data_IF_053152269860
#
_entry.id   IF_053152269860
#
_cell.length_a   1.000
_cell.length_b   1.000
_cell.length_c   1.000
_cell.angle_alpha   90.00
_cell.angle_beta   90.00
_cell.angle_gamma   90.00
#
_symmetry.space_group_name_H-M   'P 1'
#
loop_
_entity.id
_entity.type
_entity.pdbx_description
1 polymer ?
#
# COMPACT_ATOMS: atom_id res chain seq x y z
N UNK A 1 -4.10 -44.33 -11.13
CA UNK A 1 -5.20 -43.71 -9.97
C UNK A 1 -3.66 -42.88 -9.00
N UNK A 2 -2.93 -43.50 -8.26
CA UNK A 2 -1.72 -42.51 -7.40
C UNK A 2 -1.16 -41.70 -8.16
N UNK A 3 -0.59 -41.68 -9.66
CA UNK A 3 0.24 -40.72 -10.92
C UNK A 3 -1.03 -39.43 -10.71
N UNK A 4 -2.25 -39.61 -11.05
CA UNK A 4 -3.54 -38.96 -11.67
C UNK A 4 -3.49 -37.76 -10.59
N UNK A 5 -2.72 -38.44 -9.29
CA UNK A 5 -3.47 -37.67 -7.70
C UNK A 5 -2.02 -36.60 -7.21
N UNK A 6 -0.83 -37.51 -7.55
CA UNK A 6 0.36 -36.99 -7.79
C UNK A 6 0.46 -35.98 -8.44
N UNK A 7 -0.01 -35.47 -9.62
CA UNK A 7 -0.03 -34.70 -10.75
C UNK A 7 -1.17 -33.55 -10.53
N UNK A 8 -2.00 -33.91 -10.12
CA UNK A 8 -3.22 -32.98 -9.43
C UNK A 8 -2.31 -31.99 -8.25
N UNK A 9 -1.94 -32.94 -7.25
CA UNK A 9 -1.05 -32.20 -5.84
C UNK A 9 -0.39 -31.30 -6.52
N UNK A 10 0.40 -31.46 -7.37
CA UNK A 10 1.47 -30.77 -7.85
C UNK A 10 1.02 -29.45 -8.70
N UNK A 11 -0.17 -29.91 -9.28
CA UNK A 11 -1.02 -28.81 -10.33
C UNK A 11 -1.03 -27.72 -9.17
N UNK A 12 -1.82 -28.36 -7.85
CA UNK A 12 -2.53 -27.39 -7.20
C UNK A 12 -1.48 -26.77 -6.40
N UNK A 13 0.07 -27.26 -6.18
CA UNK A 13 0.76 -26.57 -5.50
C UNK A 13 1.52 -25.54 -6.14
N UNK A 14 1.44 -25.51 -7.41
CA UNK A 14 2.00 -24.34 -8.53
C UNK A 14 1.37 -23.65 -8.76
N UNK A 15 -0.25 -23.60 -8.00
CA UNK A 15 -1.42 -22.32 -7.94
C UNK A 15 -1.32 -21.22 -6.70
N UNK A 16 -0.21 -22.09 -5.46
CA UNK A 16 -0.07 -21.21 -4.91
C UNK A 16 1.11 -20.14 -5.03
N UNK A 17 0.85 -19.05 -5.66
CA UNK A 17 1.48 -17.93 -5.58
C UNK A 17 1.03 -17.21 -4.48
N UNK A 18 2.68 -16.90 -4.38
CA UNK A 18 3.05 -16.48 -2.64
C UNK A 18 1.99 -14.53 -2.86
N UNK A 19 1.26 -14.49 -1.89
CA UNK A 19 0.19 -13.41 -1.36
C UNK A 19 1.54 -12.61 -0.92
N UNK A 20 1.56 -11.19 -1.75
CA UNK A 20 2.45 -10.33 -1.42
C UNK A 20 0.65 -9.47 -0.85
N UNK A 21 0.95 -9.48 0.96
CA UNK A 21 -0.30 -8.73 1.51
C UNK A 21 0.45 -7.32 1.68
N UNK A 22 1.42 -6.86 1.49
CA UNK A 22 1.69 -5.31 1.64
C UNK A 22 2.48 -5.17 0.44
N UNK A 23 2.68 -4.12 -0.52
CA UNK A 23 3.38 -3.25 -1.02
C UNK A 23 4.34 -2.22 -0.64
N UNK A 24 5.09 -2.33 -0.81
CA UNK A 24 6.37 -1.69 -0.61
C UNK A 24 7.34 -0.63 -1.45
N UNK A 25 7.23 0.36 -1.24
CA UNK A 25 8.01 1.66 -2.33
C UNK A 25 9.24 2.46 -1.46
N UNK A 26 10.22 2.84 -2.55
CA UNK A 26 10.65 3.67 -1.87
C UNK A 26 11.59 4.21 -3.21
N UNK A 27 12.13 5.92 -3.35
CA UNK A 27 12.87 6.35 -3.61
C UNK A 27 12.83 7.70 -3.60
N UNK A 28 12.91 8.65 -4.89
CA UNK A 28 13.32 10.41 -5.19
C UNK A 28 11.52 10.51 -4.56
N UNK A 29 10.62 9.97 -5.75
CA UNK A 29 9.30 10.23 -5.63
C UNK A 29 8.61 9.21 -5.83
N UNK A 30 7.49 9.15 -5.13
CA UNK A 30 6.25 8.41 -5.09
C UNK A 30 5.01 8.99 -5.76
N UNK A 31 4.31 8.39 -6.79
CA UNK A 31 2.96 8.62 -7.33
C UNK A 31 2.13 7.43 -6.72
N UNK A 32 0.70 7.51 -6.11
CA UNK A 32 -0.23 6.42 -6.38
C UNK A 32 -1.23 7.30 -7.44
N UNK A 33 -1.31 7.14 -8.47
CA UNK A 33 -2.46 7.69 -9.56
C UNK A 33 -3.72 7.96 -9.17
N UNK A 34 -5.10 8.35 -9.12
CA UNK A 34 -6.51 8.10 -8.53
C UNK A 34 -6.98 6.99 -9.26
N UNK A 35 -6.32 6.23 -10.42
CA UNK A 35 -7.01 5.41 -11.13
C UNK A 35 -6.58 4.18 -10.85
N UNK A 36 -5.61 3.88 -9.74
CA UNK A 36 -5.09 2.90 -9.05
C UNK A 36 -5.43 2.49 -7.49
N UNK A 37 -5.54 1.35 -7.58
CA UNK A 37 -6.07 0.93 -5.77
C UNK A 37 -5.07 -0.21 -5.55
N UNK A 38 -4.37 0.06 -4.33
CA UNK A 38 -4.00 -0.62 -3.52
C UNK A 38 -4.09 -1.78 -2.69
N UNK A 39 -4.32 -3.12 -3.00
CA UNK A 39 -5.57 -3.93 -1.82
C UNK A 39 -4.76 -4.17 -0.92
N UNK A 40 -4.95 -4.58 0.12
CA UNK A 40 -4.16 -4.36 1.32
C UNK A 40 -3.06 -3.27 1.59
N UNK A 41 -2.12 -3.46 2.27
CA UNK A 41 -1.27 -2.32 2.93
C UNK A 41 -0.26 -1.63 2.08
N UNK A 42 -0.25 -0.48 1.97
CA UNK A 42 1.43 -0.05 1.51
C UNK A 42 1.82 0.90 2.16
N UNK A 43 3.72 0.54 2.24
CA UNK A 43 4.68 1.41 2.71
C UNK A 43 5.49 2.14 2.09
N UNK A 44 5.13 3.19 1.91
CA UNK A 44 6.01 4.35 0.89
C UNK A 44 7.14 5.16 2.25
N UNK A 45 8.25 5.21 1.25
CA UNK A 45 9.42 6.51 1.69
C UNK A 45 9.70 7.05 0.47
N UNK A 46 9.49 8.50 0.40
CA UNK A 46 10.41 8.75 -0.91
C UNK A 46 10.19 10.44 -0.48
N UNK A 47 11.28 10.96 -1.07
CA UNK A 47 11.38 12.86 -0.39
C UNK A 47 10.26 13.80 -1.01
N UNK A 48 9.20 12.91 -2.64
CA UNK A 48 7.69 13.63 -2.28
C UNK A 48 6.73 12.37 -2.34
N UNK A 49 5.83 12.64 -1.70
CA UNK A 49 4.87 11.27 -2.18
C UNK A 49 3.58 11.79 -2.20
N UNK A 50 3.02 11.48 -3.55
CA UNK A 50 1.11 11.62 -3.71
C UNK A 50 0.39 10.98 -3.85
N UNK A 51 0.09 10.39 -3.29
CA UNK A 51 -1.06 9.24 -2.55
C UNK A 51 -2.90 10.02 -3.69
N UNK A 52 -3.03 10.04 -4.38
CA UNK A 52 -4.17 10.51 -5.38
C UNK A 52 -5.25 9.17 -5.18
N UNK A 53 -4.77 8.06 -5.00
CA UNK A 53 -5.09 6.29 -5.54
C UNK A 53 -5.78 6.27 -4.18
N UNK A 54 -6.86 4.88 -3.70
CA UNK A 54 -7.16 4.30 -3.00
C UNK A 54 -6.44 2.97 -2.79
N UNK A 55 -6.01 3.05 -1.22
CA UNK A 55 -5.48 2.27 -0.27
C UNK A 55 -6.45 1.36 0.78
N UNK A 56 -6.98 0.31 0.32
CA UNK A 56 -8.10 -0.43 1.31
C UNK A 56 -7.54 -1.33 2.61
N UNK A 57 -6.34 -1.07 2.82
CA UNK A 57 -5.99 -1.60 4.01
C UNK A 57 -5.12 0.01 4.99
N UNK A 58 -4.23 -0.67 5.45
CA UNK A 58 -3.30 0.63 6.32
C UNK A 58 -2.26 1.57 4.89
N UNK A 59 -1.91 2.66 5.19
CA UNK A 59 -0.47 3.48 4.88
C UNK A 59 -0.02 3.72 5.72
N UNK A 60 1.69 3.13 5.75
CA UNK A 60 2.35 3.67 6.28
C UNK A 60 3.43 4.68 5.01
N UNK A 61 3.20 5.98 5.64
CA UNK A 61 4.31 7.46 4.46
C UNK A 61 5.18 7.85 5.59
N UNK A 62 6.34 8.12 4.76
CA UNK A 62 7.07 9.03 5.15
C UNK A 62 7.97 9.53 4.19
N UNK A 63 8.24 11.17 3.84
CA UNK A 63 9.01 11.91 3.11
C UNK A 63 9.07 13.75 3.33
N UNK A 64 9.55 14.39 2.61
CA UNK A 64 9.89 15.76 2.91
C UNK A 64 8.67 16.47 2.51
N UNK A 65 7.93 16.45 1.77
CA UNK A 65 6.45 16.66 1.01
C UNK A 65 5.90 15.43 1.22
N UNK A 66 4.28 15.39 1.63
CA UNK A 66 3.71 14.31 1.49
C UNK A 66 1.91 14.55 1.51
N UNK A 67 1.44 14.38 0.12
CA UNK A 67 0.16 15.02 -0.30
C UNK A 67 -0.64 13.52 -0.24
N UNK A 68 -1.82 13.20 0.51
CA UNK A 68 -2.65 12.22 0.26
C UNK A 68 -4.02 13.30 0.26
N UNK A 69 -4.83 12.55 -1.26
CA UNK A 69 -6.13 13.05 -1.64
C UNK A 69 -7.10 11.76 -1.93
N UNK A 70 -6.15 10.35 -1.92
CA UNK A 70 -6.86 8.99 -2.44
C UNK A 70 -7.23 9.21 -0.81
N UNK A 71 -8.57 7.46 -0.36
CA UNK A 71 -8.76 7.35 0.46
C UNK A 71 -7.85 6.29 1.15
N UNK A 72 -7.44 5.94 2.63
CA UNK A 72 -6.95 5.29 3.09
C UNK A 72 -7.91 4.21 4.13
N UNK A 73 -8.46 3.03 3.64
CA UNK A 73 -9.15 2.76 4.10
C UNK A 73 -9.41 2.10 5.87
N UNK A 74 -8.29 1.55 5.87
CA UNK A 74 -7.85 1.60 7.59
C UNK A 74 -7.10 2.70 8.49
N UNK A 75 -5.49 2.09 9.06
CA UNK A 75 -4.75 3.56 9.33
C UNK A 75 -3.99 4.25 8.61
N UNK A 76 -3.80 5.27 9.04
CA UNK A 76 -2.63 6.18 8.19
C UNK A 76 -1.76 6.63 9.32
N UNK A 77 -0.60 5.90 8.83
CA UNK A 77 0.67 6.21 9.68
C UNK A 77 1.55 7.73 8.53
N UNK A 78 1.91 8.51 9.05
CA UNK A 78 2.54 9.63 8.09
C UNK A 78 3.33 10.46 8.68
N UNK A 79 4.88 10.39 8.17
CA UNK A 79 5.55 11.98 8.42
C UNK A 79 6.43 12.47 7.70
N UNK A 80 6.74 13.59 7.69
CA UNK A 80 7.33 14.40 6.68
C UNK A 80 7.49 16.00 7.36
N UNK A 81 7.64 16.81 6.65
CA UNK A 81 8.30 18.25 6.55
C UNK A 81 6.63 18.88 6.75
N UNK A 82 6.40 18.71 5.38
CA UNK A 82 5.02 19.65 4.79
C UNK A 82 4.52 17.53 4.86
N UNK A 83 3.19 18.08 5.27
CA UNK A 83 2.18 16.83 5.01
C UNK A 83 0.47 17.56 4.59
N UNK A 84 -0.33 17.12 3.92
CA UNK A 84 -1.16 17.93 3.49
C UNK A 84 -1.91 16.27 3.17
N UNK A 85 -3.58 15.80 4.10
CA UNK A 85 -4.22 15.03 4.24
C UNK A 85 -5.83 15.80 3.71
N UNK A 86 -5.95 15.21 2.38
CA UNK A 86 -7.55 15.58 2.22
C UNK A 86 -8.43 14.22 1.56
N UNK A 87 -7.84 13.03 1.59
CA UNK A 87 -8.30 12.13 1.35
C UNK A 87 -9.15 11.30 2.93
N UNK A 88 -9.91 10.52 2.90
CA UNK A 88 -10.48 9.91 4.56
C UNK A 88 -9.88 9.09 4.94
N UNK A 89 -9.50 8.71 6.34
CA UNK A 89 -8.63 7.59 6.61
C UNK A 89 -10.35 6.72 7.46
N UNK A 90 -10.27 5.60 7.54
CA UNK A 90 -11.58 5.19 7.90
C UNK A 90 -11.05 4.86 8.93
N UNK A 91 -9.68 4.62 9.57
CA UNK A 91 -9.26 4.16 11.15
C UNK A 91 -8.67 5.31 11.51
N UNK A 92 -7.22 5.24 12.28
CA UNK A 92 -6.86 6.05 12.94
C UNK A 92 -5.93 7.06 12.01
N UNK A 93 -5.78 7.97 12.42
CA UNK A 93 -4.71 9.12 11.46
C UNK A 93 -3.40 9.41 12.95
N UNK A 94 -2.30 9.30 12.75
CA UNK A 94 -1.12 9.25 13.19
C UNK A 94 -0.12 10.43 12.53
N UNK A 95 0.33 11.45 12.86
CA UNK A 95 0.90 12.43 11.73
C UNK A 95 2.07 13.02 13.04
N UNK A 96 3.71 12.96 12.06
CA UNK A 96 4.50 13.61 12.68
C UNK A 96 5.12 14.44 11.65
N UNK A 97 5.03 15.78 12.14
CA UNK A 97 5.32 17.22 11.04
C UNK A 97 6.10 18.19 11.30
N UNK A 98 7.08 19.13 10.57
CA UNK A 98 7.60 20.11 10.81
C UNK A 98 8.65 20.71 10.31
#
# INVERSE_FOLDING_TARGET
>A
MKKIIAFSMLAFLLLALPAQAAEVKAGEEYFLMENQTIEGNLYTAAGYVDISGTITGDLLTAGGSVIITGDVGEDLIVGGGDIDIWGNVGGDLRAVGG
#
